data_IF_635940721864
#
_entry.id   IF_635940721864
#
_cell.length_a   1.000
_cell.length_b   1.000
_cell.length_c   1.000
_cell.angle_alpha   90.00
_cell.angle_beta   90.00
_cell.angle_gamma   90.00
#
_symmetry.space_group_name_H-M   'P 1'
#
loop_
_entity.id
_entity.type
_entity.pdbx_description
1 polymer ?
#
# COMPACT_ATOMS: atom_id res chain seq x y z
N UNK A 1 -69.90 12.72 22.49
CA UNK A 1 -68.88 13.43 22.01
C UNK A 1 -68.12 13.18 22.39
N UNK A 2 -67.08 12.15 21.34
CA UNK A 2 -66.15 11.47 21.32
C UNK A 2 -64.89 12.05 21.70
N UNK A 3 -63.80 11.66 22.38
CA UNK A 3 -62.46 11.09 22.06
C UNK A 3 -62.26 9.51 21.94
N UNK A 4 -61.09 9.60 21.42
CA UNK A 4 -59.47 9.50 21.20
C UNK A 4 -59.47 9.00 19.60
N UNK A 5 -58.73 9.37 19.18
CA UNK A 5 -57.78 8.87 17.90
C UNK A 5 -56.74 9.26 17.76
N UNK A 6 -55.72 8.07 18.33
CA UNK A 6 -54.24 8.04 18.15
C UNK A 6 -53.85 8.29 16.82
N UNK A 7 -52.91 8.50 16.40
CA UNK A 7 -52.09 8.69 15.23
C UNK A 7 -50.76 8.32 15.75
N UNK A 8 -50.44 6.88 15.17
CA UNK A 8 -49.03 6.59 14.81
C UNK A 8 -48.73 7.20 14.99
N UNK A 9 -46.65 7.05 14.93
CA UNK A 9 -45.29 7.87 14.17
C UNK A 9 -45.39 7.21 12.55
N UNK A 10 -45.04 7.94 11.46
CA UNK A 10 -44.60 7.75 10.33
C UNK A 10 -43.05 6.93 10.39
N UNK A 11 -43.29 5.94 10.49
CA UNK A 11 -41.89 5.25 10.23
C UNK A 11 -41.57 5.59 8.43
N UNK A 12 -40.03 6.46 8.54
CA UNK A 12 -39.11 6.38 7.48
C UNK A 12 -38.39 5.19 7.73
N UNK A 13 -38.34 4.84 6.48
CA UNK A 13 -38.00 3.53 6.36
C UNK A 13 -36.13 3.78 6.05
N UNK A 14 -35.47 3.19 6.80
CA UNK A 14 -33.96 3.36 6.76
C UNK A 14 -33.07 2.30 5.29
N UNK A 15 -32.96 3.12 4.90
CA UNK A 15 -32.30 2.79 2.97
C UNK A 15 -30.94 2.18 3.74
N UNK A 16 -30.63 0.88 3.98
CA UNK A 16 -29.42 -0.01 3.82
C UNK A 16 -28.25 0.87 2.48
N UNK A 17 -27.42 1.48 3.10
CA UNK A 17 -26.20 2.16 2.24
C UNK A 17 -25.70 0.79 1.46
N UNK A 18 -25.99 0.41 -0.07
CA UNK A 18 -25.16 -0.88 -0.36
C UNK A 18 -23.27 -0.50 -0.30
N UNK A 19 -22.50 -1.47 0.11
CA UNK A 19 -21.41 -1.68 -0.29
C UNK A 19 -21.15 -1.76 -1.85
N UNK A 20 -20.78 -0.23 -2.09
CA UNK A 20 -19.68 0.20 -3.44
C UNK A 20 -18.83 -0.68 -3.92
N UNK A 21 -19.09 -1.45 -4.66
CA UNK A 21 -18.10 -2.55 -5.48
C UNK A 21 -17.11 -1.67 -6.41
N UNK A 22 -15.78 -1.69 -5.79
CA UNK A 22 -15.08 -1.12 -6.56
C UNK A 22 -14.13 -1.66 -7.61
N UNK A 23 -14.70 -1.86 -8.90
CA UNK A 23 -14.41 -2.34 -10.26
C UNK A 23 -13.22 -1.49 -10.50
N UNK A 24 -12.07 -2.06 -10.49
CA UNK A 24 -10.68 -2.29 -11.24
C UNK A 24 -11.19 -2.32 -12.45
N UNK A 25 -11.07 -0.92 -13.30
CA UNK A 25 -10.90 -1.19 -14.92
C UNK A 25 -9.34 -1.32 -15.20
N UNK A 26 -9.40 -2.82 -15.95
CA UNK A 26 -8.24 -2.80 -16.58
C UNK A 26 -7.82 -2.09 -17.96
N UNK A 27 -6.53 -1.70 -17.74
CA UNK A 27 -6.20 -0.50 -18.58
C UNK A 27 -6.52 -1.88 -20.25
N UNK A 28 -6.62 -1.02 -21.20
CA UNK A 28 -6.64 -2.67 -22.53
C UNK A 28 -5.60 -2.39 -23.16
N UNK A 29 -4.81 -1.84 -23.08
CA UNK A 29 -3.54 -1.62 -24.01
C UNK A 29 -2.19 -2.76 -23.35
N UNK A 30 -2.98 -3.26 -22.37
CA UNK A 30 -1.22 -4.62 -21.90
C UNK A 30 -1.94 -5.56 -22.95
N UNK A 31 -2.33 -5.96 -23.43
CA UNK A 31 -2.12 -7.76 -24.33
C UNK A 31 -1.86 -6.83 -25.79
N UNK A 32 -0.58 -7.12 -25.46
CA UNK A 32 0.43 -7.57 -26.42
C UNK A 32 1.15 -8.86 -26.10
N UNK A 33 0.35 -9.83 -26.63
CA UNK A 33 0.96 -11.49 -26.77
C UNK A 33 0.16 -12.15 -27.62
N UNK A 34 0.89 -12.72 -28.50
CA UNK A 34 0.39 -12.99 -29.86
C UNK A 34 -0.89 -13.94 -29.87
N UNK A 35 -1.86 -13.44 -31.08
CA UNK A 35 -2.44 -14.96 -31.47
C UNK A 35 -2.70 -16.14 -30.96
N UNK A 36 -3.38 -16.68 -29.83
CA UNK A 36 -3.72 -17.86 -29.86
C UNK A 36 -4.94 -18.13 -29.38
N UNK A 37 -5.97 -17.26 -29.41
CA UNK A 37 -7.31 -16.80 -28.67
C UNK A 37 -8.28 -17.42 -29.02
N UNK A 38 -8.12 -18.93 -29.82
CA UNK A 38 -8.86 -19.83 -30.35
C UNK A 38 -9.41 -20.90 -29.23
N UNK A 39 -9.31 -20.92 -27.57
CA UNK A 39 -9.80 -21.82 -27.28
C UNK A 39 -9.98 -20.92 -25.98
N UNK A 40 -11.30 -21.32 -25.79
CA UNK A 40 -11.99 -20.85 -24.37
C UNK A 40 -12.52 -19.71 -24.27
N UNK A 41 -13.68 -19.03 -24.77
CA UNK A 41 -14.59 -17.81 -23.96
C UNK A 41 -15.77 -18.71 -23.31
N UNK A 42 -15.25 -19.38 -22.99
CA UNK A 42 -16.61 -20.60 -21.56
C UNK A 42 -15.91 -20.34 -20.53
N UNK A 43 -14.68 -19.76 -20.21
CA UNK A 43 -14.33 -19.65 -18.36
C UNK A 43 -13.54 -18.65 -18.44
N UNK A 44 -14.26 -17.53 -18.83
CA UNK A 44 -13.41 -16.28 -18.15
C UNK A 44 -13.03 -16.23 -16.77
N UNK A 45 -13.63 -16.37 -15.83
CA UNK A 45 -14.12 -16.42 -14.09
C UNK A 45 -12.81 -17.19 -13.74
N UNK A 46 -12.38 -18.96 -14.64
CA UNK A 46 -11.60 -19.08 -13.96
C UNK A 46 -10.01 -19.04 -14.45
N UNK A 47 -9.88 -18.51 -16.01
CA UNK A 47 -8.97 -17.73 -15.97
C UNK A 47 -8.28 -16.50 -15.44
N UNK A 48 -9.47 -15.48 -15.00
CA UNK A 48 -8.89 -14.60 -13.75
C UNK A 48 -8.78 -15.19 -12.39
N UNK A 49 -9.57 -16.37 -11.90
CA UNK A 49 -8.71 -16.79 -10.68
C UNK A 49 -7.56 -17.31 -10.19
N UNK A 50 -7.42 -18.12 -11.88
CA UNK A 50 -5.96 -19.24 -12.54
C UNK A 50 -5.23 -18.64 -13.62
N UNK A 51 -4.41 -18.06 -13.85
CA UNK A 51 -4.19 -17.88 -15.25
C UNK A 51 -3.05 -19.22 -16.01
N UNK A 52 -2.87 -20.34 -15.12
CA UNK A 52 -2.51 -21.35 -15.29
C UNK A 52 -3.73 -22.52 -15.74
N UNK A 53 -4.50 -22.41 -15.37
CA UNK A 53 -5.59 -23.40 -15.23
C UNK A 53 -5.86 -23.89 -16.73
N UNK A 54 -5.88 -25.13 -16.72
CA UNK A 54 -6.37 -25.43 -18.02
C UNK A 54 -5.28 -25.64 -19.42
N UNK A 55 -4.15 -24.79 -18.81
CA UNK A 55 -2.96 -25.20 -19.68
C UNK A 55 -2.72 -26.39 -19.86
N UNK A 56 -2.51 -27.48 -20.72
CA UNK A 56 -1.86 -28.55 -21.31
C UNK A 56 -0.99 -28.53 -20.79
N UNK A 57 0.00 -29.87 -20.16
CA UNK A 57 1.04 -30.09 -19.51
C UNK A 57 2.06 -29.56 -20.29
N UNK A 58 2.28 -30.10 -21.56
CA UNK A 58 3.47 -29.78 -22.42
C UNK A 58 3.77 -27.83 -23.15
N UNK A 59 2.32 -27.34 -23.26
CA UNK A 59 2.48 -26.21 -23.36
C UNK A 59 2.78 -24.65 -22.01
N UNK A 60 2.31 -25.60 -21.17
CA UNK A 60 3.08 -24.91 -19.48
C UNK A 60 4.02 -24.97 -19.66
N UNK A 61 4.93 -26.02 -19.80
CA UNK A 61 6.02 -26.96 -19.56
C UNK A 61 6.70 -25.72 -20.63
N UNK A 62 6.24 -25.65 -21.94
CA UNK A 62 7.07 -24.81 -22.78
C UNK A 62 7.21 -23.43 -22.55
N UNK A 63 6.34 -22.90 -21.87
CA UNK A 63 6.18 -21.37 -21.36
C UNK A 63 6.90 -21.55 -20.20
N UNK A 64 6.91 -22.31 -19.54
CA UNK A 64 8.26 -22.09 -18.33
C UNK A 64 9.56 -22.25 -18.84
N UNK A 65 10.23 -23.03 -19.44
CA UNK A 65 11.68 -23.03 -20.33
C UNK A 65 11.49 -21.46 -20.76
N UNK A 66 10.58 -21.28 -21.94
CA UNK A 66 10.88 -19.97 -22.45
C UNK A 66 10.84 -18.45 -21.40
N UNK A 67 10.29 -18.74 -20.43
CA UNK A 67 10.77 -18.03 -19.21
C UNK A 67 11.86 -17.83 -18.13
N UNK A 68 12.35 -19.53 -18.21
CA UNK A 68 13.79 -19.49 -17.77
C UNK A 68 14.72 -19.21 -18.41
N UNK A 69 14.52 -19.35 -19.77
CA UNK A 69 15.38 -18.91 -20.47
C UNK A 69 15.46 -17.43 -21.02
N UNK A 70 14.56 -16.46 -20.75
CA UNK A 70 14.52 -14.87 -20.66
C UNK A 70 15.01 -14.31 -19.67
N UNK A 71 14.96 -14.92 -18.50
CA UNK A 71 15.22 -14.71 -17.36
C UNK A 71 16.57 -15.00 -16.57
N UNK A 72 17.51 -16.25 -17.53
CA UNK A 72 18.26 -16.40 -17.26
C UNK A 72 17.95 -17.58 -15.69
N UNK A 73 16.83 -18.29 -15.63
CA UNK A 73 17.17 -19.11 -14.42
C UNK A 73 17.15 -20.76 -14.91
N UNK A 74 17.35 -20.92 -16.17
CA UNK A 74 17.58 -22.43 -16.76
C UNK A 74 18.32 -23.20 -15.38
N UNK A 75 18.89 -23.02 -14.90
CA UNK A 75 19.47 -23.96 -13.25
C UNK A 75 18.05 -23.93 -12.70
N UNK A 76 16.91 -23.50 -12.52
CA UNK A 76 15.68 -23.48 -11.73
C UNK A 76 14.95 -24.34 -12.16
N UNK A 77 14.86 -24.45 -14.02
CA UNK A 77 13.97 -25.44 -14.68
C UNK A 77 12.80 -26.08 -14.14
N UNK A 78 13.48 -27.38 -13.23
CA UNK A 78 13.01 -28.27 -12.76
C UNK A 78 11.73 -27.67 -11.80
N UNK A 79 12.45 -26.77 -10.74
CA UNK A 79 11.85 -26.34 -9.87
C UNK A 79 10.86 -25.46 -10.24
N UNK A 80 11.14 -24.83 -11.26
CA UNK A 80 10.06 -23.74 -11.95
C UNK A 80 8.60 -25.09 -12.46
N UNK A 81 8.96 -25.58 -12.77
CA UNK A 81 7.94 -26.43 -13.74
C UNK A 81 7.49 -27.20 -12.70
N UNK A 82 7.87 -27.99 -11.47
CA UNK A 82 6.65 -28.57 -10.35
C UNK A 82 5.73 -27.27 -9.53
N UNK A 83 6.55 -26.10 -9.35
CA UNK A 83 6.05 -24.73 -9.15
C UNK A 83 4.80 -24.58 -9.94
N UNK A 84 4.61 -24.57 -11.00
CA UNK A 84 3.97 -24.14 -12.34
C UNK A 84 2.84 -25.49 -12.09
N UNK A 85 3.07 -26.26 -11.67
CA UNK A 85 1.94 -27.16 -12.01
C UNK A 85 1.08 -27.53 -10.09
N UNK A 86 1.93 -26.73 -8.92
CA UNK A 86 1.16 -26.66 -8.14
C UNK A 86 0.74 -25.94 -8.16
N UNK A 87 0.91 -24.49 -9.24
CA UNK A 87 0.49 -23.33 -8.77
C UNK A 87 -0.84 -23.77 -9.88
N UNK A 88 -0.83 -24.45 -10.82
CA UNK A 88 -1.99 -24.96 -11.92
C UNK A 88 -2.81 -25.52 -11.22
N UNK A 89 -2.99 -26.34 -10.35
CA UNK A 89 -3.89 -26.67 -9.39
C UNK A 89 -3.56 -26.91 -7.95
N UNK A 90 -3.85 -25.96 -6.65
CA UNK A 90 -3.16 -25.91 -5.70
C UNK A 90 -4.08 -27.29 -4.69
N UNK A 91 -5.63 -27.55 -4.88
CA UNK A 91 -6.14 -28.41 -3.71
C UNK A 91 -5.76 -30.19 -4.46
N UNK A 92 -5.12 -30.27 -5.56
CA UNK A 92 -4.93 -31.33 -6.02
C UNK A 92 -3.35 -31.62 -5.83
N UNK A 93 -2.80 -30.88 -5.26
CA UNK A 93 -1.07 -31.35 -4.84
C UNK A 93 -0.28 -32.82 -4.88
N UNK A 94 -1.13 -33.49 -4.38
CA UNK A 94 -1.09 -35.13 -4.29
C UNK A 94 -1.20 -35.48 -5.41
N UNK A 95 -1.55 -35.34 -6.35
CA UNK A 95 -2.20 -36.00 -8.09
C UNK A 95 -1.01 -35.81 -8.33
N UNK A 96 0.00 -34.59 -8.54
CA UNK A 96 1.05 -34.29 -9.20
C UNK A 96 2.00 -35.46 -9.39
N UNK A 97 2.71 -35.81 -10.21
CA UNK A 97 3.53 -37.47 -10.90
C UNK A 97 4.92 -36.30 -10.54
N UNK A 98 5.29 -35.50 -10.91
CA UNK A 98 7.13 -34.80 -10.83
C UNK A 98 7.27 -34.10 -9.08
N UNK A 99 6.42 -34.64 -8.53
CA UNK A 99 6.74 -34.09 -7.05
C UNK A 99 6.94 -35.86 -6.16
N UNK A 100 8.31 -35.52 -5.83
CA UNK A 100 8.75 -35.96 -4.50
C UNK A 100 7.69 -36.23 -3.28
N UNK A 101 8.04 -36.97 -2.25
CA UNK A 101 7.17 -37.57 -1.32
C UNK A 101 7.42 -36.43 -0.06
N UNK A 102 8.60 -36.38 -0.29
CA UNK A 102 9.68 -35.09 0.67
C UNK A 102 8.83 -33.80 0.69
N UNK A 103 8.63 -33.58 -1.03
CA UNK A 103 8.08 -31.85 -1.51
C UNK A 103 6.51 -32.21 -1.19
N UNK A 104 5.59 -33.48 -1.22
CA UNK A 104 4.04 -32.98 -1.13
C UNK A 104 3.97 -33.13 0.55
N UNK A 105 5.07 -33.90 1.63
CA UNK A 105 4.93 -33.36 2.86
C UNK A 105 4.97 -32.33 3.45
N UNK A 106 5.69 -31.38 2.51
CA UNK A 106 6.10 -30.17 2.93
C UNK A 106 4.61 -29.29 2.41
N UNK A 107 4.58 -29.97 1.50
CA UNK A 107 3.37 -28.73 0.99
C UNK A 107 1.91 -28.93 2.14
N UNK A 108 1.85 -30.14 2.27
CA UNK A 108 1.09 -30.45 3.05
C UNK A 108 1.01 -29.92 4.36
N UNK A 109 2.31 -29.96 5.15
CA UNK A 109 2.46 -29.46 6.28
C UNK A 109 2.36 -27.71 6.49
N UNK A 110 2.61 -26.98 5.18
CA UNK A 110 2.47 -25.36 4.83
C UNK A 110 0.83 -25.58 4.79
N UNK A 111 0.25 -26.31 4.19
CA UNK A 111 -1.73 -25.80 4.04
C UNK A 111 -1.72 -26.56 5.43
N UNK A 112 -1.55 -27.27 6.68
CA UNK A 112 -2.13 -27.38 7.55
C UNK A 112 -1.49 -26.35 8.48
N UNK A 113 -0.84 -25.59 8.20
CA UNK A 113 0.32 -24.96 9.75
C UNK A 113 -0.19 -23.16 8.87
N UNK A 114 -1.05 -23.09 7.97
CA UNK A 114 -0.82 -21.87 7.29
C UNK A 114 -0.88 -20.18 8.40
N UNK A 115 -0.40 -20.31 9.47
CA UNK A 115 0.28 -19.60 10.38
C UNK A 115 1.85 -19.57 11.23
N UNK A 116 2.19 -20.75 10.55
CA UNK A 116 3.78 -21.07 10.87
C UNK A 116 4.82 -20.08 9.91
N UNK A 117 4.88 -19.11 10.04
CA UNK A 117 5.67 -18.30 9.87
C UNK A 117 7.26 -17.96 10.05
N UNK A 118 7.92 -17.76 9.91
CA UNK A 118 9.37 -17.13 10.21
C UNK A 118 8.96 -15.60 11.10
N UNK A 119 9.36 -15.46 12.52
CA UNK A 119 9.57 -13.82 13.01
C UNK A 119 10.03 -13.12 12.27
N UNK A 120 11.07 -13.70 11.74
CA UNK A 120 11.35 -12.37 11.17
C UNK A 120 10.16 -11.06 10.05
N UNK A 121 9.23 -12.27 9.66
CA UNK A 121 7.61 -11.83 9.07
C UNK A 121 7.11 -10.48 9.89
N UNK A 122 6.98 -11.90 10.69
CA UNK A 122 5.91 -10.23 11.82
C UNK A 122 6.67 -9.44 12.38
N UNK A 123 7.87 -9.27 12.76
CA UNK A 123 8.93 -8.36 13.33
C UNK A 123 8.84 -7.16 11.80
N UNK A 124 8.79 -7.60 10.34
CA UNK A 124 9.02 -6.78 9.53
C UNK A 124 7.27 -5.90 9.28
N UNK A 125 6.65 -6.80 9.43
CA UNK A 125 5.05 -6.27 9.50
C UNK A 125 5.47 -4.76 10.35
N UNK A 126 5.28 -5.58 11.76
CA UNK A 126 5.24 -4.79 12.80
C UNK A 126 5.94 -3.52 12.85
N UNK A 127 7.40 -3.47 12.21
CA UNK A 127 8.37 -2.62 12.07
C UNK A 127 7.50 -1.88 10.91
N UNK A 128 7.09 -2.05 10.05
CA UNK A 128 6.74 -1.39 8.43
C UNK A 128 5.34 -0.81 9.26
N UNK A 129 4.29 -0.92 10.09
CA UNK A 129 3.12 -0.65 10.43
C UNK A 129 3.59 0.44 11.39
N UNK A 130 4.87 0.82 12.59
CA UNK A 130 4.79 1.53 13.07
C UNK A 130 5.36 2.75 12.33
N UNK A 131 6.43 2.77 10.78
CA UNK A 131 6.60 3.44 10.27
C UNK A 131 5.02 4.31 9.45
N UNK A 132 4.65 3.61 9.32
CA UNK A 132 3.24 4.24 8.38
C UNK A 132 2.34 4.44 9.79
N UNK A 133 2.54 4.72 10.78
CA UNK A 133 2.11 5.43 11.59
C UNK A 133 2.51 6.61 12.16
N UNK A 134 3.56 6.81 12.34
CA UNK A 134 4.80 7.81 12.12
C UNK A 134 4.36 8.64 11.40
N UNK A 135 3.95 8.03 9.92
CA UNK A 135 3.92 8.65 9.19
C UNK A 135 2.65 9.51 8.73
N UNK A 136 1.43 8.95 9.38
CA UNK A 136 0.23 9.32 9.48
C UNK A 136 0.22 10.44 10.63
N UNK A 137 0.91 10.64 11.93
CA UNK A 137 0.89 11.15 12.92
C UNK A 137 1.84 12.01 12.72
N UNK A 138 3.07 12.62 12.01
CA UNK A 138 2.99 13.71 11.25
C UNK A 138 2.43 14.50 10.67
N UNK A 139 1.47 13.91 9.67
CA UNK A 139 0.27 14.55 8.78
C UNK A 139 -0.64 15.21 9.73
N UNK A 140 -1.21 14.62 10.37
CA UNK A 140 -1.99 15.26 11.61
C UNK A 140 -1.82 16.03 12.39
N UNK A 141 -0.42 16.14 12.86
CA UNK A 141 -0.26 17.14 13.92
C UNK A 141 0.50 17.99 12.92
N UNK A 142 0.86 18.18 12.14
CA UNK A 142 0.97 19.54 10.96
C UNK A 142 -0.18 20.20 10.66
N UNK A 143 -1.21 19.32 10.24
CA UNK A 143 -2.68 19.75 10.57
C UNK A 143 -3.33 20.10 11.48
N UNK A 144 -3.01 19.77 13.12
CA UNK A 144 -3.41 20.11 14.12
C UNK A 144 -2.66 21.71 14.02
N UNK A 145 -1.54 21.94 13.64
CA UNK A 145 -0.61 23.02 13.87
C UNK A 145 -0.94 24.28 13.35
N UNK A 146 -1.43 23.34 11.75
CA UNK A 146 -2.27 25.00 10.98
C UNK A 146 -3.32 25.78 11.32
N UNK A 147 -3.77 25.21 12.57
CA UNK A 147 -5.14 26.04 13.55
C UNK A 147 -4.60 27.34 14.37
N UNK A 148 -3.31 26.88 14.25
CA UNK A 148 -2.81 27.90 15.40
C UNK A 148 -1.37 29.12 15.01
N UNK A 149 -0.36 28.04 14.29
CA UNK A 149 0.67 28.82 14.75
C UNK A 149 0.21 29.95 13.25
N UNK A 150 -0.56 30.16 12.47
CA UNK A 150 -0.86 31.11 11.23
C UNK A 150 -1.03 32.50 12.15
N UNK A 151 -1.88 32.34 13.36
CA UNK A 151 -1.87 33.28 14.34
C UNK A 151 -0.79 33.94 15.01
N UNK A 152 -0.65 32.82 16.11
CA UNK A 152 0.64 32.89 16.45
C UNK A 152 1.77 33.54 15.93
N UNK A 153 2.55 33.41 14.79
CA UNK A 153 3.51 34.03 13.88
C UNK A 153 3.02 35.27 13.15
N UNK A 154 1.79 35.59 13.36
CA UNK A 154 1.47 36.95 12.87
C UNK A 154 0.92 37.03 11.12
N UNK A 155 0.93 35.68 10.39
CA UNK A 155 1.05 35.54 9.59
C UNK A 155 -0.46 34.87 9.14
N UNK A 156 -1.59 34.97 9.43
CA UNK A 156 -2.75 34.36 9.23
C UNK A 156 -3.21 34.56 7.65
N UNK A 157 -3.89 33.46 7.01
CA UNK A 157 -4.01 33.79 6.30
C UNK A 157 -5.80 33.41 5.97
N UNK A 158 -6.37 33.85 6.66
CA UNK A 158 -7.67 34.01 7.03
C UNK A 158 -8.24 35.05 6.62
N UNK A 159 -9.50 35.40 6.02
CA UNK A 159 -9.84 36.91 5.11
C UNK A 159 -10.39 37.52 5.82
N UNK A 160 -10.47 37.64 6.99
CA UNK A 160 -11.07 38.12 7.97
C UNK A 160 -9.91 37.92 9.76
N UNK A 161 -9.37 39.51 10.10
CA UNK A 161 -8.43 39.34 11.06
C UNK A 161 -9.44 39.28 12.24
N UNK A 162 -8.77 38.75 13.55
CA UNK A 162 -9.57 38.65 14.73
C UNK A 162 -10.69 39.54 15.30
N UNK A 163 -10.17 40.81 15.15
CA UNK A 163 -10.79 41.93 15.16
C UNK A 163 -11.85 42.21 14.16
N UNK A 164 -12.49 41.30 13.15
CA UNK A 164 -13.57 41.38 12.72
C UNK A 164 -12.89 42.45 11.46
N UNK A 165 -11.89 43.01 10.90
CA UNK A 165 -11.18 43.26 10.06
C UNK A 165 -10.60 42.71 8.78
N UNK A 166 -10.98 43.33 7.62
CA UNK A 166 -10.58 42.36 6.54
C UNK A 166 -9.13 42.28 6.36
N UNK A 167 -8.46 41.62 6.13
CA UNK A 167 -7.15 40.52 6.24
C UNK A 167 -6.45 40.88 4.45
N UNK A 168 -6.24 42.00 4.28
CA UNK A 168 -5.94 42.34 3.01
C UNK A 168 -4.24 41.53 2.42
N UNK A 169 -3.54 40.71 3.59
CA UNK A 169 -2.07 39.97 3.26
C UNK A 169 -2.70 38.44 3.40
N UNK A 170 -3.82 38.43 3.36
CA UNK A 170 -4.17 36.96 3.97
C UNK A 170 -3.98 35.90 2.11
N UNK A 171 -4.21 36.35 1.10
CA UNK A 171 -3.50 35.85 -0.53
C UNK A 171 -1.82 35.69 0.34
N UNK A 172 -1.06 36.50 0.23
CA UNK A 172 0.38 36.66 0.55
C UNK A 172 0.68 35.83 1.62
N UNK A 173 0.42 35.54 3.02
CA UNK A 173 -0.04 34.55 3.97
C UNK A 173 0.05 33.15 3.99
N UNK A 174 -1.00 32.90 2.92
CA UNK A 174 -1.45 31.72 1.92
C UNK A 174 -0.46 30.74 1.66
N UNK A 175 0.70 31.92 0.92
CA UNK A 175 1.63 31.17 0.60
C UNK A 175 2.91 30.64 1.17
N UNK A 176 3.28 31.79 2.23
CA UNK A 176 3.91 30.84 3.58
C UNK A 176 3.35 29.98 4.00
N UNK A 177 1.95 29.48 4.68
CA UNK A 177 1.32 28.59 5.34
C UNK A 177 1.53 27.58 4.47
N UNK A 178 1.26 27.53 3.00
CA UNK A 178 1.71 26.84 2.30
C UNK A 178 3.15 26.07 2.21
N UNK A 179 4.12 27.02 2.03
CA UNK A 179 5.41 26.34 1.97
C UNK A 179 5.81 25.91 3.28
N UNK A 180 5.19 26.65 4.32
CA UNK A 180 6.03 25.45 5.57
C UNK A 180 5.22 24.44 5.40
N UNK A 181 3.86 24.12 5.18
CA UNK A 181 3.31 22.81 5.05
C UNK A 181 4.31 22.33 3.88
N UNK A 182 4.88 22.77 2.62
CA UNK A 182 5.26 21.80 1.83
C UNK A 182 6.76 21.38 2.16
N UNK A 183 7.66 22.21 3.11
CA UNK A 183 8.73 22.23 3.52
C UNK A 183 9.10 20.69 3.57
N UNK A 184 8.55 19.69 4.43
CA UNK A 184 9.05 18.55 4.82
C UNK A 184 9.10 17.86 3.84
N UNK A 185 8.13 17.87 2.68
CA UNK A 185 7.57 17.32 1.25
C UNK A 185 9.39 17.70 0.22
N UNK A 186 9.61 18.76 0.51
CA UNK A 186 10.76 19.67 -0.50
C UNK A 186 11.82 18.99 -0.08
N UNK A 187 12.54 19.36 1.37
CA UNK A 187 13.69 18.50 1.87
C UNK A 187 13.46 17.69 1.56
N UNK A 188 12.69 16.43 1.65
CA UNK A 188 12.78 15.30 1.02
C UNK A 188 13.27 14.65 -0.40
N UNK A 189 12.46 15.84 -1.28
CA UNK A 189 12.80 15.62 -2.83
C UNK A 189 14.03 16.13 -3.21
N UNK A 190 14.83 17.28 -2.25
CA UNK A 190 16.12 17.75 -2.61
C UNK A 190 17.00 17.08 -1.76
N UNK A 191 16.64 16.63 0.00
CA UNK A 191 17.98 16.33 0.60
C UNK A 191 18.23 14.84 0.95
N UNK A 192 16.52 14.45 1.11
CA UNK A 192 16.19 13.25 1.80
C UNK A 192 16.52 11.92 0.60
N UNK A 193 16.28 11.74 -0.46
CA UNK A 193 16.42 10.92 -1.17
C UNK A 193 18.04 11.02 -2.00
N UNK A 194 18.66 12.14 -1.75
CA UNK A 194 19.79 12.37 -2.32
C UNK A 194 20.98 11.87 -1.07
N UNK A 195 20.39 12.49 -0.38
CA UNK A 195 21.42 12.22 0.65
C UNK A 195 21.25 10.64 1.43
N UNK A 196 20.48 10.09 1.11
CA UNK A 196 19.88 8.04 2.05
C UNK A 196 21.03 7.26 1.26
N UNK A 197 21.62 7.67 -0.26
CA UNK A 197 22.44 6.53 -0.75
C UNK A 197 23.87 6.83 -0.06
N UNK A 198 24.79 8.07 0.04
CA UNK A 198 25.61 8.53 0.58
C UNK A 198 26.11 7.77 2.29
N UNK A 199 24.90 8.17 2.84
CA UNK A 199 24.50 7.75 4.48
C UNK A 199 24.94 6.13 4.59
N UNK A 200 24.12 5.92 3.65
CA UNK A 200 24.06 4.25 4.11
C UNK A 200 25.30 3.65 3.32
N UNK A 201 26.14 4.12 2.71
CA UNK A 201 27.56 3.96 1.95
C UNK A 201 28.51 4.34 3.39
N UNK A 202 28.38 5.36 4.20
CA UNK A 202 29.27 5.83 5.15
C UNK A 202 29.00 5.03 6.41
N UNK A 203 27.56 4.84 6.86
CA UNK A 203 27.53 4.68 8.26
C UNK A 203 26.71 3.56 8.02
N UNK A 204 26.25 2.38 6.91
CA UNK A 204 26.12 1.31 6.65
C UNK A 204 24.30 1.43 7.11
N UNK A 205 23.69 0.44 6.82
CA UNK A 205 21.90 0.43 6.83
C UNK A 205 21.98 0.64 8.42
N UNK A 206 22.30 0.11 9.88
CA UNK A 206 22.31 0.56 10.75
C UNK A 206 22.28 1.58 11.19
N UNK A 207 23.35 2.34 11.10
CA UNK A 207 23.71 3.18 11.60
C UNK A 207 23.09 4.46 10.76
N UNK A 208 22.77 4.30 9.95
CA UNK A 208 22.04 5.38 9.22
C UNK A 208 20.75 5.90 9.88
N UNK A 209 20.23 4.44 10.01
CA UNK A 209 18.59 4.25 10.78
C UNK A 209 18.85 5.19 11.94
N UNK A 210 19.86 4.84 13.03
CA UNK A 210 20.19 5.47 14.41
C UNK A 210 20.38 7.19 14.02
N UNK A 211 20.77 7.28 13.10
CA UNK A 211 21.34 8.49 13.34
C UNK A 211 19.85 9.62 12.47
N UNK A 212 19.08 8.79 11.62
CA UNK A 212 18.29 9.31 11.66
C UNK A 212 17.05 9.54 12.22
N UNK A 213 16.92 8.24 13.19
CA UNK A 213 15.97 8.58 14.04
C UNK A 213 15.98 9.60 15.28
N UNK A 214 17.40 9.92 15.64
CA UNK A 214 18.00 11.24 16.37
C UNK A 214 17.72 12.34 15.74
N UNK A 215 18.09 12.33 14.61
CA UNK A 215 17.30 13.95 14.29
C UNK A 215 15.73 14.05 13.97
N UNK A 216 15.21 13.08 14.03
CA UNK A 216 13.53 12.73 13.82
C UNK A 216 12.63 13.06 15.29
N UNK A 217 13.68 12.88 16.66
CA UNK A 217 13.33 13.34 17.50
C UNK A 217 13.53 14.89 18.09
N UNK A 218 14.93 15.06 17.72
CA UNK A 218 15.22 16.39 17.97
C UNK A 218 14.68 17.53 17.10
N UNK A 219 14.06 17.17 16.09
CA UNK A 219 13.67 18.50 15.23
C UNK A 219 12.07 18.57 15.62
N UNK A 220 11.51 17.59 15.65
CA UNK A 220 10.08 18.16 16.17
C UNK A 220 10.00 19.14 17.61
N UNK A 221 11.16 18.85 18.60
CA UNK A 221 11.58 19.40 20.07
C UNK A 221 11.67 20.39 19.26
N UNK A 222 12.75 20.97 18.73
CA UNK A 222 13.60 22.23 17.63
C UNK A 222 11.89 23.15 17.24
N UNK A 223 10.74 21.99 16.51
CA UNK A 223 9.69 23.23 16.19
C UNK A 223 8.98 23.43 17.04
N UNK A 224 8.79 23.06 18.61
CA UNK A 224 8.11 23.78 19.74
C UNK A 224 8.71 24.58 19.81
N UNK A 225 10.03 24.96 20.31
CA UNK A 225 10.83 26.13 20.70
C UNK A 225 10.74 27.63 19.49
N UNK A 226 10.67 27.01 18.01
CA UNK A 226 10.75 28.28 17.31
C UNK A 226 9.97 29.18 17.62
N UNK A 227 10.35 30.26 17.52
CA UNK A 227 9.30 31.98 17.80
C UNK A 227 9.23 32.39 16.15
N UNK A 228 9.14 32.21 15.24
CA UNK A 228 9.04 33.00 13.75
C UNK A 228 8.98 31.77 12.95
N UNK A 229 7.91 31.76 11.91
CA UNK A 229 7.64 30.77 10.78
C UNK A 229 8.83 30.13 10.02
#
# INVERSE_FOLDING_TARGET
MSSPTHSSPTQTTKEKKGSEEHSLQLDQNDIEYGNDYTLQKENVDAVLRNPLHGIPREALFAKVDKFAAEKNLTSEIDLLRKGALVAQNPADFQSIDILTQEERDVIQHEYQNKWAHPMTLYVTIFLCSVGAATQGWDQTGSNGANLSFPTEFGISDSALLPDGSVNTKAYDHSWIVGLVNAAPYISSAFLGCWLSDPLNNYFGRRGTIFITAVILVITPICSGLTQNW
#
